data_IF_607528307453
#
_entry.id   IF_607528307453
#
_cell.length_a   1.000
_cell.length_b   1.000
_cell.length_c   1.000
_cell.angle_alpha   90.00
_cell.angle_beta   90.00
_cell.angle_gamma   90.00
#
_symmetry.space_group_name_H-M   'P 1'
#
loop_
_entity.id
_entity.type
_entity.pdbx_description
1 polymer ?
#
# COMPACT_ATOMS: atom_id res chain seq x y z
N UNK A 1 36.81 21.71 -3.02
CA UNK A 1 35.77 21.45 -1.65
C UNK A 1 34.40 21.06 -2.28
N UNK A 2 34.24 19.50 -2.78
CA UNK A 2 33.36 19.56 -3.44
C UNK A 2 32.05 19.09 -2.40
N UNK A 3 30.88 19.20 -3.04
CA UNK A 3 29.51 19.36 -2.71
C UNK A 3 28.90 17.98 -2.04
N UNK A 4 28.70 18.43 -0.73
CA UNK A 4 27.27 17.07 -0.27
C UNK A 4 26.34 17.70 -0.05
N UNK A 5 25.32 16.85 -0.73
CA UNK A 5 23.94 16.80 -0.65
C UNK A 5 23.04 16.64 -2.18
N UNK A 6 23.67 15.00 -2.95
CA UNK A 6 23.00 14.98 -3.67
C UNK A 6 21.73 13.79 -2.87
N UNK A 7 20.75 14.49 -2.77
CA UNK A 7 19.44 13.88 -2.18
C UNK A 7 19.26 12.65 -3.31
N UNK A 8 20.28 11.71 -2.64
CA UNK A 8 19.94 10.50 -2.95
C UNK A 8 18.49 9.88 -3.13
N UNK A 9 17.85 9.84 -4.38
CA UNK A 9 17.09 9.03 -4.42
C UNK A 9 16.96 7.95 -3.55
N UNK A 10 16.70 7.39 -2.74
CA UNK A 10 16.67 6.64 -1.82
C UNK A 10 15.31 5.91 -2.09
N UNK A 11 15.23 4.81 -2.75
CA UNK A 11 13.80 4.26 -2.79
C UNK A 11 14.28 3.45 -1.10
N UNK A 12 13.08 3.58 -0.51
CA UNK A 12 13.31 3.19 0.94
C UNK A 12 12.75 2.18 1.11
N UNK A 13 14.16 1.01 1.12
CA UNK A 13 13.10 -0.71 2.12
C UNK A 13 11.53 -0.21 2.01
N UNK A 14 11.60 -1.92 1.17
CA UNK A 14 10.24 -2.21 1.04
C UNK A 14 9.47 -3.03 2.17
N UNK A 15 10.29 -3.21 3.71
CA UNK A 15 9.80 -3.43 4.50
C UNK A 15 9.60 -2.42 5.94
N UNK A 16 9.97 -1.22 5.33
CA UNK A 16 9.26 -0.44 6.38
C UNK A 16 7.91 0.64 5.77
N UNK A 17 8.28 0.63 4.66
CA UNK A 17 6.94 1.52 3.60
C UNK A 17 5.38 0.56 3.53
N UNK A 18 5.16 -0.39 4.04
CA UNK A 18 4.05 -1.18 4.25
C UNK A 18 2.88 -0.60 5.35
N UNK A 19 3.35 -0.65 6.19
CA UNK A 19 2.39 0.37 7.38
C UNK A 19 2.83 2.00 7.07
N UNK A 20 3.50 2.75 6.47
CA UNK A 20 3.14 4.09 6.07
C UNK A 20 2.72 4.02 4.68
N UNK A 21 2.38 3.29 4.04
CA UNK A 21 1.56 3.08 3.21
C UNK A 21 0.15 2.27 3.24
N UNK A 22 0.09 1.93 4.55
CA UNK A 22 -0.72 1.70 4.98
C UNK A 22 -2.16 2.74 5.89
N UNK A 23 -1.20 3.04 6.34
CA UNK A 23 -1.64 4.81 7.25
C UNK A 23 -1.74 5.57 6.31
N UNK A 24 -1.12 5.79 5.23
CA UNK A 24 -1.74 6.83 3.57
C UNK A 24 -2.75 6.34 3.04
N UNK A 25 -2.76 5.05 3.11
CA UNK A 25 -4.29 4.71 2.17
C UNK A 25 -5.57 4.70 2.82
N UNK A 26 -5.34 4.89 4.59
CA UNK A 26 -6.44 5.54 5.26
C UNK A 26 -7.05 6.96 5.29
N UNK A 27 -5.69 7.36 5.82
CA UNK A 27 -5.69 9.16 6.06
C UNK A 27 -5.58 9.85 4.54
N UNK A 28 -5.43 9.38 3.43
CA UNK A 28 -4.63 9.88 2.16
C UNK A 28 -4.99 9.04 0.95
N UNK A 29 -6.15 8.09 0.70
CA UNK A 29 -5.98 7.53 -0.16
C UNK A 29 -5.88 7.76 -1.66
N UNK A 30 -6.39 8.90 -1.64
CA UNK A 30 -5.91 9.86 -3.08
C UNK A 30 -5.03 10.51 -3.75
N UNK A 31 -4.06 10.13 -2.50
CA UNK A 31 -2.39 10.56 -2.98
C UNK A 31 -1.52 9.69 -3.17
N UNK A 32 -1.93 8.12 -2.99
CA UNK A 32 -1.16 6.59 -3.28
C UNK A 32 -1.16 7.13 -4.88
N UNK A 33 0.01 6.67 -5.27
CA UNK A 33 0.68 6.41 -6.50
C UNK A 33 -0.04 4.94 -6.87
N UNK A 34 0.43 4.52 -8.09
CA UNK A 34 -0.11 3.03 -8.52
C UNK A 34 0.77 2.21 -8.11
N UNK A 35 2.24 2.74 -7.95
CA UNK A 35 2.78 1.49 -7.53
C UNK A 35 2.49 1.55 -6.30
N UNK A 36 2.27 1.94 -4.89
CA UNK A 36 2.01 1.80 -3.50
C UNK A 36 0.43 1.27 -3.38
N UNK A 37 -0.93 1.46 -4.37
CA UNK A 37 -1.55 0.66 -4.40
C UNK A 37 -1.43 -0.87 -4.83
N UNK A 38 -0.41 -1.20 -5.47
CA UNK A 38 -0.06 -2.26 -6.00
C UNK A 38 0.91 -2.98 -4.90
N UNK A 39 1.75 -2.23 -4.24
CA UNK A 39 2.23 -3.20 -2.94
C UNK A 39 1.51 -3.40 -2.12
N UNK A 40 0.36 -2.50 -1.47
CA UNK A 40 -0.49 -3.00 -0.74
C UNK A 40 -1.51 -3.97 -0.72
N UNK A 41 -1.70 -3.66 -2.15
CA UNK A 41 -2.91 -4.90 -2.91
C UNK A 41 -1.77 -6.29 -3.03
N UNK A 42 -0.66 -6.09 -3.89
CA UNK A 42 0.43 -7.52 -3.62
C UNK A 42 0.27 -8.38 -2.04
N UNK A 43 0.66 -7.20 -0.92
CA UNK A 43 0.50 -7.72 0.26
C UNK A 43 -0.69 -8.39 0.67
N UNK A 44 -1.80 -7.75 0.71
CA UNK A 44 -3.09 -8.14 0.92
C UNK A 44 -3.63 -9.81 0.50
N UNK A 45 -3.12 -9.83 -0.82
CA UNK A 45 -3.08 -11.21 -1.44
C UNK A 45 -2.37 -12.45 -0.74
N UNK A 46 -0.47 -11.75 -0.74
CA UNK A 46 0.20 -12.66 -0.35
C UNK A 46 -0.49 -12.91 1.26
N UNK A 47 -1.14 -12.37 1.93
CA UNK A 47 -0.94 -13.12 3.54
C UNK A 47 -2.76 -13.07 3.12
N UNK A 48 -3.23 -13.49 2.38
CA UNK A 48 -4.39 -14.14 1.88
C UNK A 48 -4.90 -15.14 3.10
N UNK A 49 -4.34 -15.78 4.15
CA UNK A 49 -5.12 -16.52 5.12
C UNK A 49 -5.42 -15.79 6.44
N UNK A 50 -5.27 -14.20 5.92
CA UNK A 50 -6.31 -13.16 7.27
C UNK A 50 -6.79 -12.19 6.24
N UNK A 51 -7.03 -12.17 5.04
CA UNK A 51 -7.37 -11.32 4.11
C UNK A 51 -9.13 -12.05 3.92
N UNK A 52 -9.92 -11.07 3.78
CA UNK A 52 -11.38 -11.60 3.83
C UNK A 52 -11.75 -11.69 2.27
N UNK A 53 -12.40 -12.32 1.82
CA UNK A 53 -12.75 -12.07 0.20
C UNK A 53 -13.04 -10.94 -0.27
N UNK A 54 -14.06 -9.93 0.53
CA UNK A 54 -13.85 -8.63 -0.32
C UNK A 54 -12.90 -7.71 -0.46
N UNK A 55 -11.90 -7.92 1.09
CA UNK A 55 -10.29 -7.19 0.53
C UNK A 55 -9.63 -7.96 -0.62
N UNK A 56 -9.46 -9.04 -1.00
CA UNK A 56 -8.99 -10.52 -2.40
C UNK A 56 -9.41 -9.20 -3.10
N UNK A 57 -10.88 -9.54 -3.29
CA UNK A 57 -11.48 -9.15 -4.57
C UNK A 57 -11.10 -7.25 -4.91
N UNK A 58 -10.87 -6.46 -3.83
CA UNK A 58 -10.28 -5.27 -3.81
C UNK A 58 -8.73 -5.16 -4.29
N UNK A 59 -8.06 -6.56 -3.69
CA UNK A 59 -7.02 -6.14 -3.68
C UNK A 59 -6.46 -6.91 -5.32
N UNK A 60 -7.20 -7.81 -6.05
CA UNK A 60 -7.41 -7.98 -7.46
C UNK A 60 -7.48 -6.90 -8.23
N UNK A 61 -8.82 -5.78 -8.15
CA UNK A 61 -9.16 -4.85 -8.63
C UNK A 61 -7.95 -4.39 -8.47
N UNK A 62 -7.39 -4.08 -7.70
CA UNK A 62 -6.36 -2.97 -7.51
C UNK A 62 -4.95 -3.04 -7.95
N UNK A 63 -4.79 -4.61 -9.09
CA UNK A 63 -3.91 -5.05 -9.83
C UNK A 63 -4.14 -4.75 -11.25
N UNK A 64 -5.64 -5.08 -11.23
CA UNK A 64 -5.64 -4.67 -12.65
C UNK A 64 -6.28 -3.06 -13.20
N UNK A 65 -6.49 -2.29 -12.27
CA UNK A 65 -6.75 -0.89 -12.25
C UNK A 65 -6.53 -0.41 -10.71
N UNK A 66 -5.47 0.17 -10.85
CA UNK A 66 -4.93 0.85 -9.29
C UNK A 66 -5.75 2.32 -9.28
N UNK A 67 -5.99 2.90 -10.55
CA UNK A 67 -6.34 4.20 -10.30
C UNK A 67 -8.12 4.47 -10.31
N UNK A 68 -8.94 3.24 -10.99
CA UNK A 68 -10.03 2.69 -10.56
C UNK A 68 -10.95 2.35 -9.31
N UNK A 69 -9.63 2.53 -8.20
CA UNK A 69 -10.49 2.34 -6.84
C UNK A 69 -10.38 3.30 -6.23
N UNK A 70 -11.80 2.85 -5.66
CA UNK A 70 -12.35 4.62 -4.86
C UNK A 70 -11.46 4.35 -3.27
N UNK A 71 -11.84 5.15 -3.20
CA UNK A 71 -11.17 6.02 -1.96
C UNK A 71 -11.15 5.05 -0.31
N UNK A 72 -12.27 4.89 -0.72
CA UNK A 72 -13.31 3.93 0.75
C UNK A 72 -12.46 2.25 0.44
N UNK A 73 -12.32 1.91 -1.11
CA UNK A 73 -11.57 0.17 -0.96
C UNK A 73 -10.22 0.42 -0.96
N UNK A 74 -9.31 1.56 -1.16
CA UNK A 74 -8.27 1.92 -0.84
C UNK A 74 -8.02 1.54 0.67
N UNK A 75 -8.61 2.43 1.17
CA UNK A 75 -8.92 2.70 3.19
C UNK A 75 -8.90 0.96 3.22
N UNK A 76 -9.95 0.31 3.48
CA UNK A 76 -10.11 -1.36 3.33
C UNK A 76 -8.38 -1.72 2.94
N UNK A 77 -7.94 -1.72 2.06
CA UNK A 77 -6.64 -2.61 1.96
C UNK A 77 -5.67 -1.65 2.91
N UNK A 78 -5.84 -0.08 3.02
CA UNK A 78 -4.71 0.20 3.88
C UNK A 78 -4.84 -0.28 5.64
N UNK A 79 -6.11 -0.24 6.18
CA UNK A 79 -6.65 -1.12 7.38
C UNK A 79 -6.48 -2.61 7.46
N UNK A 80 -6.31 -3.58 6.78
CA UNK A 80 -5.81 -5.03 6.18
C UNK A 80 -4.41 -4.61 6.63
N UNK A 81 -3.48 -4.05 6.16
CA UNK A 81 -2.55 -4.16 6.29
C UNK A 81 -1.30 -3.51 7.05
N UNK A 82 -2.31 -2.31 7.97
CA UNK A 82 -2.17 -2.07 9.27
C UNK A 82 -2.25 -2.80 10.41
N UNK A 83 -3.41 -3.94 10.41
CA UNK A 83 -3.94 -5.06 11.15
C UNK A 83 -2.80 -5.80 11.29
N UNK A 84 -2.37 -6.87 9.55
CA UNK A 84 -1.58 -7.65 9.43
C UNK A 84 -0.50 -7.38 10.30
N UNK A 85 0.51 -6.60 10.38
CA UNK A 85 1.37 -6.25 11.71
C UNK A 85 1.53 -6.04 12.82
N UNK A 86 0.22 -6.27 13.30
CA UNK A 86 -0.02 -6.18 15.21
C UNK A 86 -0.33 -7.64 15.43
N UNK A 87 -0.55 -8.90 14.65
CA UNK A 87 -0.57 -10.00 14.56
C UNK A 87 0.49 -10.62 15.17
#
# INVERSE_FOLDING_TARGET
MPHTSSHEHKAPHASSSLHELARKAIHSPKLLTKDEVLELAHHVLKTGEHATEAEREIAKKAQHNPEGLEAAQITKLGERAQYDHRG
#
